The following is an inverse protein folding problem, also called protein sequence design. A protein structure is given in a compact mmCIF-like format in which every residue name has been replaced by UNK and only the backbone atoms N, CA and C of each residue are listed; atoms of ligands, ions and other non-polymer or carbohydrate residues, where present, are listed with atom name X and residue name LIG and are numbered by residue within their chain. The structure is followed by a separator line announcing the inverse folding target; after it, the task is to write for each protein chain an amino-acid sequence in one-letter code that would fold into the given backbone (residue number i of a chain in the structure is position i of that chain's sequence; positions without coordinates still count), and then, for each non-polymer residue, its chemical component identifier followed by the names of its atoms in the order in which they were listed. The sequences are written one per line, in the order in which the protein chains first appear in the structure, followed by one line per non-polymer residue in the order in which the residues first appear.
data_IF_046326195743
#
_entry.id   IF_046326195743
#
_cell.length_a   1.000
_cell.length_b   1.000
_cell.length_c   1.000
_cell.angle_alpha   90.00
_cell.angle_beta   90.00
_cell.angle_gamma   90.00
#
_symmetry.space_group_name_H-M   'P 1'
#
loop_
_entity.id
_entity.type
_entity.pdbx_description
1 polymer ?
#
# COMPACT_ATOMS: atom_id res chain seq x y z
N UNK A 1 -18.30 -11.02 -11.99
CA UNK A 1 -17.31 -10.57 -11.60
C UNK A 1 -16.94 -9.83 -10.41
N UNK A 2 -15.26 -9.97 -10.36
CA UNK A 2 -15.09 -9.86 -8.83
C UNK A 2 -15.18 -8.25 -8.95
N UNK A 3 -14.90 -8.04 -7.44
CA UNK A 3 -14.91 -6.53 -7.26
C UNK A 3 -13.78 -6.47 -5.81
N UNK A 4 -13.04 -5.16 -6.49
CA UNK A 4 -11.72 -5.13 -5.38
C UNK A 4 -12.06 -3.68 -4.77
N UNK A 5 -11.73 -3.76 -3.37
CA UNK A 5 -11.89 -1.89 -2.49
C UNK A 5 -10.34 -1.88 -2.72
N UNK A 6 -9.88 -0.42 -3.76
CA UNK A 6 -8.87 0.10 -3.64
C UNK A 6 -8.89 1.50 -3.02
N UNK A 7 -7.61 2.46 -3.03
CA UNK A 7 -7.63 4.38 -2.70
C UNK A 7 -7.04 4.34 -3.80
N UNK A 8 -7.07 5.55 -4.26
CA UNK A 8 -6.07 6.10 -4.86
C UNK A 8 -5.54 7.46 -3.54
N UNK A 9 -4.31 7.79 -3.29
CA UNK A 9 -3.97 8.64 -2.64
C UNK A 9 -2.24 8.74 -2.69
N UNK A 10 -2.41 10.78 -2.65
CA UNK A 10 -1.38 11.53 -2.96
C UNK A 10 -0.71 11.47 -1.88
N UNK A 11 0.90 10.52 -1.82
CA UNK A 11 1.94 10.70 -0.30
C UNK A 11 2.97 12.18 -0.78
N UNK A 12 3.21 12.80 0.44
CA UNK A 12 3.74 14.13 0.79
C UNK A 12 3.20 15.23 -0.21
N UNK A 13 1.77 15.04 0.30
CA UNK A 13 0.95 16.78 0.29
C UNK A 13 0.08 16.94 1.31
N UNK A 14 -0.52 18.13 1.54
CA UNK A 14 -1.43 18.52 2.56
C UNK A 14 -1.75 19.78 2.08
N UNK A 15 -3.08 20.19 3.10
CA UNK A 15 -3.56 21.22 2.65
C UNK A 15 -4.27 21.49 1.36
N UNK A 16 -4.41 22.54 0.47
CA UNK A 16 -4.64 23.07 -0.59
C UNK A 16 -4.21 22.25 -2.06
N UNK A 17 -3.21 21.85 -1.52
CA UNK A 17 -2.07 20.88 -2.95
C UNK A 17 -2.95 19.78 -2.50
N UNK A 18 -4.14 19.10 -2.97
CA UNK A 18 -4.36 17.78 -2.39
C UNK A 18 -3.78 16.84 -4.00
N UNK A 19 -4.09 17.30 -4.92
CA UNK A 19 -3.39 16.54 -6.11
C UNK A 19 -2.14 16.64 -6.53
N UNK A 20 -1.25 17.00 -5.47
CA UNK A 20 0.69 16.96 -5.94
C UNK A 20 1.27 15.88 -4.89
N UNK A 21 1.91 15.52 -5.21
CA UNK A 21 3.40 14.94 -4.03
C UNK A 21 3.43 13.36 -5.36
N UNK A 22 3.39 11.91 -4.67
CA UNK A 22 3.34 11.23 -5.32
C UNK A 22 2.52 10.21 -5.00
N UNK A 23 1.39 9.86 -6.13
CA UNK A 23 0.25 9.07 -6.40
C UNK A 23 0.44 7.70 -6.27
N UNK A 24 -0.53 7.18 -5.71
CA UNK A 24 -0.43 5.52 -4.75
C UNK A 24 -1.51 5.09 -5.47
N UNK A 25 -1.70 3.90 -5.66
CA UNK A 25 -2.82 3.09 -5.42
C UNK A 25 -2.91 1.57 -4.29
N UNK A 26 -3.69 1.75 -3.94
CA UNK A 26 -3.31 0.80 -2.22
C UNK A 26 -5.15 -0.30 -2.33
N UNK A 27 -4.91 -1.27 -2.72
CA UNK A 27 -5.61 -2.22 -2.75
C UNK A 27 -6.19 -2.53 -1.12
N UNK A 28 -6.87 -2.29 -0.31
CA UNK A 28 -7.55 -2.83 0.28
C UNK A 28 -7.67 -4.07 1.14
N UNK A 29 -7.72 -5.70 0.51
CA UNK A 29 -7.33 -6.87 0.60
C UNK A 29 -7.30 -7.61 -0.53
N UNK A 30 -5.84 -7.53 -0.37
CA UNK A 30 -5.68 -8.52 -1.87
C UNK A 30 -5.64 -10.50 -1.42
N UNK A 31 -6.14 -10.81 -0.18
CA UNK A 31 -5.85 -11.89 -0.10
C UNK A 31 -6.23 -13.33 -0.98
N UNK A 32 -6.74 -13.30 -2.16
CA UNK A 32 -7.48 -13.78 -3.15
C UNK A 32 -6.73 -13.29 -4.53
N UNK A 33 -5.94 -12.21 -4.60
CA UNK A 33 -5.03 -11.57 -5.62
C UNK A 33 -3.66 -12.54 -5.77
N UNK A 34 -2.95 -13.60 -6.85
CA UNK A 34 -2.14 -14.05 -6.65
C UNK A 34 -0.87 -12.75 -7.06
N UNK A 35 -0.06 -13.27 -7.61
CA UNK A 35 1.63 -12.37 -8.26
C UNK A 35 1.30 -11.84 -9.57
N UNK A 36 0.44 -12.65 -10.56
CA UNK A 36 0.69 -11.93 -11.90
C UNK A 36 -0.84 -10.96 -11.68
N UNK A 37 -1.88 -11.84 -11.19
CA UNK A 37 -2.89 -10.79 -11.14
C UNK A 37 -2.66 -9.55 -10.76
N UNK A 38 -1.40 -9.40 -8.77
CA UNK A 38 -1.10 -8.34 -8.58
C UNK A 38 -0.25 -7.22 -9.88
N UNK A 39 0.67 -7.75 -10.35
CA UNK A 39 1.32 -6.92 -11.55
C UNK A 39 0.40 -6.49 -12.32
N UNK A 40 -0.31 -7.24 -13.21
CA UNK A 40 -1.52 -7.12 -14.10
C UNK A 40 -2.48 -5.61 -14.00
N UNK A 41 -2.69 -5.77 -12.31
CA UNK A 41 -3.30 -4.91 -11.97
C UNK A 41 -2.55 -3.22 -12.06
N UNK A 42 -1.00 -3.91 -11.27
CA UNK A 42 -0.24 -2.55 -10.88
C UNK A 42 -0.09 -1.91 -12.57
N UNK A 43 0.23 -2.45 -13.49
CA UNK A 43 0.30 -2.46 -14.75
C UNK A 43 -0.82 -1.35 -15.51
N UNK A 44 -1.93 -2.35 -15.30
CA UNK A 44 -3.02 -1.42 -15.69
C UNK A 44 -3.43 -0.02 -14.91
N UNK A 45 -3.16 0.42 -13.46
CA UNK A 45 -3.47 1.55 -13.06
C UNK A 45 -1.84 2.61 -13.32
N UNK A 46 -0.83 2.03 -13.71
CA UNK A 46 0.10 2.84 -14.72
C UNK A 46 0.22 3.77 -13.80
N UNK A 47 1.01 3.82 -12.47
CA UNK A 47 1.33 4.31 -11.22
C UNK A 47 2.81 4.26 -11.00
N UNK A 48 3.50 4.96 -10.45
CA UNK A 48 4.74 4.62 -10.47
C UNK A 48 5.07 3.32 -9.61
N UNK A 49 4.23 3.08 -8.42
CA UNK A 49 3.65 1.75 -7.54
C UNK A 49 2.19 1.47 -7.11
N UNK A 50 1.98 0.70 -7.32
CA UNK A 50 0.29 -0.12 -6.81
C UNK A 50 1.20 -1.00 -5.32
N UNK A 51 0.31 -0.88 -4.52
CA UNK A 51 -0.02 -1.98 -2.74
C UNK A 51 -0.86 -2.81 -2.36
N UNK A 52 -0.69 -3.78 -2.49
CA UNK A 52 -2.17 -4.91 -1.99
C UNK A 52 -1.48 -5.49 -0.30
N UNK A 53 -2.63 -4.94 0.21
CA UNK A 53 -2.85 -5.01 1.71
C UNK A 53 -3.33 -6.63 1.96
N UNK A 54 -2.15 -7.28 2.88
CA UNK A 54 -3.15 -8.59 2.83
C UNK A 54 -2.74 -9.36 4.51
N UNK A 55 -3.28 -9.91 5.00
CA UNK A 55 -2.89 -10.56 6.50
C UNK A 55 -1.71 -10.52 6.46
N UNK A 56 -1.32 -10.52 7.95
CA UNK A 56 -0.38 -11.13 8.66
C UNK A 56 -0.30 -11.81 9.92
N UNK A 57 0.48 -12.62 10.08
CA UNK A 57 0.17 -13.46 11.93
C UNK A 57 1.38 -12.41 12.93
N UNK A 58 2.48 -11.57 11.76
CA UNK A 58 3.47 -11.14 12.54
C UNK A 58 3.65 -9.74 12.83
N UNK A 59 2.53 -9.15 11.72
CA UNK A 59 2.95 -7.82 12.17
C UNK A 59 1.28 -6.89 11.83
N UNK A 60 0.88 -5.80 11.85
CA UNK A 60 -0.06 -5.20 11.70
C UNK A 60 -1.22 -5.55 10.24
N UNK A 61 -0.35 -5.82 9.18
CA UNK A 61 -0.69 -6.20 7.84
C UNK A 61 0.85 -6.40 7.29
N UNK A 62 0.48 -7.48 5.83
CA UNK A 62 1.47 -7.90 5.04
C UNK A 62 1.11 -6.57 3.84
N UNK A 63 2.02 -6.01 3.17
CA UNK A 63 2.35 -5.77 2.10
C UNK A 63 2.92 -5.92 0.82
N UNK A 64 2.86 -5.93 -0.67
CA UNK A 64 3.38 -6.60 -1.49
C UNK A 64 3.12 -5.04 -2.09
N UNK A 65 4.54 -4.82 -3.16
CA UNK A 65 4.79 -3.21 -3.81
C UNK A 65 4.95 -3.79 -4.53
N UNK A 66 4.34 -2.99 -6.27
CA UNK A 66 4.62 -3.17 -7.62
C UNK A 66 4.70 -2.08 -8.35
N UNK A 67 5.63 -2.36 -8.98
CA UNK A 67 5.66 -1.28 -10.27
C UNK A 67 4.97 -1.80 -11.11
N UNK A 68 4.46 -1.07 -12.73
CA UNK A 68 4.24 -1.49 -13.95
C UNK A 68 4.62 -2.59 -14.31
N UNK A 69 6.26 -2.95 -14.22
CA UNK A 69 6.63 -3.84 -14.82
C UNK A 69 7.56 -5.02 -13.52
N UNK A 70 7.33 -4.98 -12.51
CA UNK A 70 8.09 -6.04 -11.11
C UNK A 70 7.40 -5.43 -9.91
N UNK A 71 8.03 -6.45 -8.92
CA UNK A 71 7.80 -6.35 -7.19
C UNK A 71 9.09 -5.71 -6.67
N UNK A 72 8.56 -4.89 -5.67
CA UNK A 72 9.92 -4.47 -5.14
C UNK A 72 9.56 -4.86 -3.71
N UNK A 73 10.98 -5.15 -3.35
CA UNK A 73 10.72 -5.64 -1.37
C UNK A 73 10.20 -4.41 -0.70
N UNK A 74 10.72 -3.45 -1.29
CA UNK A 74 10.47 -2.04 -0.22
C UNK A 74 10.56 -1.12 -0.80
N UNK A 75 9.34 0.15 -1.07
CA UNK A 75 9.61 1.72 -1.36
C UNK A 75 9.25 2.78 -0.08
N UNK A 76 9.80 3.66 0.06
CA UNK A 76 9.44 4.82 1.00
C UNK A 76 7.94 5.05 0.85
N UNK A 77 7.58 6.52 -0.22
CA UNK A 77 6.26 6.25 -0.45
C UNK A 77 5.14 5.08 -0.16
N UNK A 78 5.04 4.29 -0.98
CA UNK A 78 4.36 3.55 -0.74
C UNK A 78 4.16 2.56 0.26
N UNK A 79 4.80 2.42 1.08
CA UNK A 79 4.94 2.41 2.65
C UNK A 79 4.15 3.47 3.61
N UNK A 80 4.44 4.53 3.36
CA UNK A 80 3.93 5.88 3.88
C UNK A 80 2.21 6.05 3.96
N UNK A 81 1.77 5.49 2.01
CA UNK A 81 0.75 5.20 1.41
C UNK A 81 0.09 4.66 2.31
N UNK A 82 0.25 3.06 2.11
CA UNK A 82 -0.32 2.15 2.17
C UNK A 82 -0.38 2.24 4.18
N UNK A 83 0.47 2.51 5.10
CA UNK A 83 0.11 2.62 6.58
C UNK A 83 -0.54 3.40 6.65
N UNK A 84 -1.17 4.80 6.31
CA UNK A 84 -2.33 5.68 6.13
C UNK A 84 -3.13 4.93 5.92
N UNK A 85 -3.86 4.33 4.64
CA UNK A 85 -5.13 2.96 4.81
C UNK A 85 -4.60 2.22 5.64
N UNK A 86 -3.47 1.57 5.71
CA UNK A 86 -3.69 0.61 7.08
C UNK A 86 -4.75 1.13 8.38
N UNK A 87 -3.83 1.83 8.80
CA UNK A 87 -4.88 3.19 9.77
C UNK A 87 -6.18 3.26 10.03
N UNK A 88 -6.47 4.10 8.38
CA UNK A 88 -7.77 4.51 8.34
C UNK A 88 -8.85 2.94 8.21
N UNK A 89 -8.69 1.80 7.87
CA UNK A 89 -8.89 0.55 8.42
C UNK A 89 -9.22 0.08 9.41
N UNK A 90 -8.57 0.53 10.17
CA UNK A 90 -8.70 0.01 11.28
C UNK A 90 -7.34 -0.92 11.94
N UNK A 91 -6.45 -1.44 11.07
CA UNK A 91 -5.08 -2.15 11.31
C UNK A 91 -4.36 -1.58 11.82
N UNK A 92 -4.25 -2.00 13.26
CA UNK A 92 -3.25 -1.01 14.29
C UNK A 92 -3.61 0.42 14.23
N UNK A 93 -2.90 1.27 14.53
CA UNK A 93 -3.38 2.38 15.01
C UNK A 93 -2.43 3.68 14.76
N UNK A 94 -1.57 4.48 15.63
CA UNK A 94 -0.56 5.36 15.35
C UNK A 94 0.54 4.82 15.29
N UNK A 95 0.78 3.54 15.86
CA UNK A 95 1.98 2.57 15.64
C UNK A 95 1.47 1.01 14.91
N UNK A 96 1.96 1.49 13.69
CA UNK A 96 1.69 -0.32 13.08
C UNK A 96 2.95 -0.71 12.63
N UNK A 97 3.12 -2.01 12.36
CA UNK A 97 4.28 -2.48 11.51
C UNK A 97 3.66 -3.26 10.14
N UNK A 98 4.35 -3.14 8.89
CA UNK A 98 3.97 -3.37 7.86
C UNK A 98 5.05 -4.79 7.39
N UNK A 99 4.90 -5.38 7.64
CA UNK A 99 5.69 -6.99 6.73
C UNK A 99 5.48 -6.99 4.96
N UNK A 100 7.09 -6.71 4.48
CA UNK A 100 6.84 -6.59 3.49
C UNK A 100 8.58 -7.95 3.07
N UNK A 101 8.91 -8.09 1.88
CA UNK A 101 10.09 -8.88 1.42
C UNK A 101 11.18 -8.28 2.24
N UNK A 102 11.25 -6.74 2.68
CA UNK A 102 12.76 -6.16 2.93
C UNK A 102 12.19 -6.89 4.64
N UNK A 103 11.54 -6.99 5.17
CA UNK A 103 11.54 -7.38 6.65
C UNK A 103 10.12 -6.79 7.37
N UNK A 104 9.98 -6.38 8.18
CA UNK A 104 9.25 -6.23 9.23
C UNK A 104 9.36 -4.77 9.52
N UNK A 105 8.68 -3.55 8.86
CA UNK A 105 8.97 -1.74 8.75
C UNK A 105 8.20 -1.16 9.79
N UNK A 106 8.56 -0.61 10.98
CA UNK A 106 7.13 -0.26 11.98
C UNK A 106 7.18 1.37 11.11
N UNK A 107 6.05 2.05 11.20
CA UNK A 107 5.40 3.29 11.19
C UNK A 107 5.19 3.83 12.26
N UNK A 108 4.73 5.31 12.42
CA UNK A 108 4.33 5.73 13.24
C UNK A 108 3.38 6.97 13.14
N UNK A 109 2.69 6.91 12.90
CA UNK A 109 1.99 8.65 12.62
C UNK A 109 1.98 9.37 14.03
N UNK A 110 2.40 10.97 13.90
CA UNK A 110 1.67 11.59 15.03
C UNK A 110 0.70 12.74 14.76
N UNK A 111 -0.10 13.16 15.25
CA UNK A 111 -1.50 14.02 14.76
C UNK A 111 -2.56 12.88 14.71
#
# INVERSE_FOLDING_TARGET
MSAYAYRIVNVFTQGRAVLSGNPLCVFERAQTLDAERMQALALQFNLSETTFILPSERASARVRIFTPGYEMPFAGHPTLGTAHVCRALGLGGDRLTLEMPAGIIPVRANG
#
